data_IF_064247507233
#
_entry.id   IF_064247507233
#
_cell.length_a   1.000
_cell.length_b   1.000
_cell.length_c   1.000
_cell.angle_alpha   90.00
_cell.angle_beta   90.00
_cell.angle_gamma   90.00
#
_symmetry.space_group_name_H-M   'P 1'
#
loop_
_entity.id
_entity.type
_entity.pdbx_description
1 polymer ?
#
# COMPACT_ATOMS: atom_id res chain seq x y z
N UNK A 1 4.19 34.84 -0.32
CA UNK A 1 5.29 34.06 -0.01
C UNK A 1 4.76 32.67 -1.03
N UNK A 2 5.89 32.55 -1.64
CA UNK A 2 5.65 31.32 -2.56
C UNK A 2 6.41 30.51 -2.15
N UNK A 3 5.95 29.23 -1.98
CA UNK A 3 6.20 27.87 -1.51
C UNK A 3 6.71 26.97 -2.68
N UNK A 4 8.14 27.45 -3.44
CA UNK A 4 8.47 26.98 -4.38
C UNK A 4 9.15 25.64 -4.09
N UNK A 5 9.99 25.59 -3.30
CA UNK A 5 11.12 24.52 -2.85
C UNK A 5 10.71 24.44 -1.67
N UNK A 6 11.54 23.06 -0.97
CA UNK A 6 11.87 22.94 0.18
C UNK A 6 12.36 23.73 1.62
N UNK A 7 13.04 24.77 0.82
CA UNK A 7 13.86 25.48 1.58
C UNK A 7 12.68 26.35 2.20
N UNK A 8 12.28 27.20 1.13
CA UNK A 8 11.14 28.08 1.26
C UNK A 8 10.17 27.73 2.13
N UNK A 9 9.74 26.19 2.22
CA UNK A 9 8.94 25.78 3.10
C UNK A 9 9.30 26.33 4.52
N UNK A 10 10.53 25.29 4.40
CA UNK A 10 11.40 25.57 6.17
C UNK A 10 11.32 27.24 6.45
N UNK A 11 12.06 28.01 5.51
CA UNK A 11 11.65 29.20 5.86
C UNK A 11 10.70 30.07 6.46
N UNK A 12 9.19 29.25 5.57
CA UNK A 12 8.24 29.65 6.25
C UNK A 12 7.59 29.38 7.31
N UNK A 13 7.40 28.24 7.31
CA UNK A 13 7.54 27.33 8.87
C UNK A 13 8.34 28.24 10.35
N UNK A 14 9.45 28.78 10.15
CA UNK A 14 9.96 29.66 10.65
C UNK A 14 9.67 30.63 11.52
N UNK A 15 9.54 31.56 9.98
CA UNK A 15 9.24 32.58 10.26
C UNK A 15 7.51 32.60 10.75
N UNK A 16 6.40 31.75 10.94
CA UNK A 16 5.41 31.33 11.21
C UNK A 16 4.92 30.89 12.94
N UNK A 17 6.50 30.63 13.16
CA UNK A 17 6.64 30.35 14.55
C UNK A 17 7.44 31.40 15.25
N UNK A 18 7.98 31.90 14.23
CA UNK A 18 8.52 33.32 15.13
C UNK A 18 10.16 32.60 16.05
N UNK A 19 10.67 31.90 15.40
CA UNK A 19 11.67 31.16 16.21
C UNK A 19 12.52 30.49 15.25
N UNK A 20 13.89 30.88 15.61
CA UNK A 20 15.23 31.31 14.77
C UNK A 20 15.52 29.70 15.58
N UNK A 21 15.71 29.54 16.11
CA UNK A 21 16.40 28.03 17.37
C UNK A 21 16.02 26.59 16.74
N UNK A 22 14.74 26.38 15.97
CA UNK A 22 14.12 25.60 15.30
C UNK A 22 14.26 24.90 14.20
N UNK A 23 15.25 25.22 13.27
CA UNK A 23 15.84 25.02 12.31
C UNK A 23 16.37 23.68 11.95
N UNK A 24 16.79 23.49 13.05
CA UNK A 24 17.12 21.60 12.78
C UNK A 24 16.00 21.00 13.21
N UNK A 25 14.69 21.23 14.06
CA UNK A 25 13.69 20.18 14.11
C UNK A 25 13.00 20.30 12.89
N UNK A 26 12.69 22.16 12.46
CA UNK A 26 11.57 21.73 11.37
C UNK A 26 11.81 20.10 10.15
N UNK A 27 12.77 20.08 9.69
CA UNK A 27 12.82 19.19 9.05
C UNK A 27 11.99 17.60 9.46
N UNK A 28 12.35 17.73 10.34
CA UNK A 28 11.27 16.53 11.60
C UNK A 28 10.14 16.42 11.41
N UNK A 29 9.68 17.61 11.66
CA UNK A 29 8.06 18.15 11.21
C UNK A 29 7.53 17.87 10.02
N UNK A 30 8.51 18.37 9.25
CA UNK A 30 8.01 18.00 7.85
C UNK A 30 8.07 16.41 7.51
N UNK A 31 9.19 15.31 8.03
CA UNK A 31 8.61 13.99 7.92
C UNK A 31 8.32 13.16 8.46
N UNK A 32 7.33 14.27 9.78
CA UNK A 32 6.43 13.29 10.43
C UNK A 32 5.01 13.71 9.66
N UNK A 33 5.17 14.84 9.06
CA UNK A 33 4.17 15.47 8.26
C UNK A 33 3.92 14.74 6.56
N UNK A 34 4.84 14.30 6.31
CA UNK A 34 5.04 13.50 4.83
C UNK A 34 4.33 11.86 5.44
N UNK A 35 5.26 11.49 6.41
CA UNK A 35 5.37 9.66 6.49
C UNK A 35 3.72 10.21 6.99
N UNK A 36 2.79 10.80 7.60
CA UNK A 36 1.30 11.04 8.13
C UNK A 36 0.26 10.88 6.32
N UNK A 37 0.76 11.54 5.86
CA UNK A 37 0.20 11.69 4.30
C UNK A 37 0.52 10.68 3.41
N UNK A 38 1.51 10.02 3.46
CA UNK A 38 1.80 8.75 2.74
C UNK A 38 0.75 7.57 3.50
N UNK A 39 0.63 7.67 4.87
CA UNK A 39 -0.59 6.69 5.33
C UNK A 39 -1.97 6.68 4.97
N UNK A 40 -2.12 8.22 4.81
CA UNK A 40 -3.79 8.40 4.95
C UNK A 40 -3.79 9.26 3.74
N UNK A 41 -3.51 9.57 2.88
CA UNK A 41 -3.81 10.01 2.14
C UNK A 41 -3.65 8.78 0.56
N UNK A 42 -4.89 8.96 -0.23
CA UNK A 42 -4.83 7.99 -1.36
C UNK A 42 -4.61 8.82 -2.46
N UNK A 43 -3.96 9.05 -3.06
CA UNK A 43 -3.52 9.96 -4.58
C UNK A 43 -3.41 8.44 -5.57
N UNK A 44 -4.06 9.43 -6.73
CA UNK A 44 -4.38 8.63 -8.06
C UNK A 44 -2.86 8.03 -8.67
N UNK A 45 -1.55 9.17 -8.15
CA UNK A 45 -0.42 8.87 -8.58
C UNK A 45 0.04 7.67 -7.60
N UNK A 46 -0.22 7.22 -6.40
CA UNK A 46 0.01 5.98 -5.59
C UNK A 46 -0.63 5.00 -5.95
N UNK A 47 -0.82 4.41 -7.11
CA UNK A 47 -1.32 3.61 -7.86
C UNK A 47 -0.07 3.32 -8.91
N UNK A 48 -0.08 2.03 -7.95
CA UNK A 48 1.28 0.85 -8.95
C UNK A 48 0.89 -0.17 -9.06
N UNK A 49 1.11 -0.93 -10.06
CA UNK A 49 1.09 -1.97 -10.14
C UNK A 49 1.94 -3.27 -10.49
N UNK A 50 1.89 -4.24 -9.82
CA UNK A 50 2.60 -5.39 -9.37
C UNK A 50 2.28 -6.30 -10.12
N UNK A 51 2.87 -6.85 -11.11
CA UNK A 51 3.07 -8.53 -11.34
C UNK A 51 3.79 -9.57 -10.34
N UNK A 52 2.68 -10.44 -9.74
CA UNK A 52 3.34 -11.73 -9.03
C UNK A 52 3.56 -12.84 -9.67
N UNK A 53 4.38 -13.36 -9.18
CA UNK A 53 4.28 -14.94 -10.00
C UNK A 53 4.02 -15.84 -8.77
N UNK A 54 2.70 -16.88 -8.79
CA UNK A 54 1.62 -17.23 -7.55
C UNK A 54 2.39 -18.71 -8.26
N UNK A 55 3.37 -18.88 -7.09
CA UNK A 55 4.43 -20.57 -7.10
C UNK A 55 3.67 -21.33 -5.77
N UNK A 56 2.94 -21.19 -5.22
CA UNK A 56 2.35 -21.63 -3.75
C UNK A 56 1.09 -21.22 -3.13
N UNK A 57 0.45 -21.67 -2.38
CA UNK A 57 -0.43 -21.14 -0.97
C UNK A 57 -0.36 -20.00 -0.69
N UNK A 58 1.01 -19.52 -0.32
CA UNK A 58 0.89 -17.93 -0.05
C UNK A 58 2.84 -17.51 -1.28
N UNK A 59 1.77 -15.69 -1.55
CA UNK A 59 2.93 -15.28 -2.33
C UNK A 59 3.23 -13.78 -1.51
N UNK A 60 4.21 -13.85 -1.41
CA UNK A 60 4.49 -12.65 -0.54
C UNK A 60 3.91 -11.06 -1.17
N UNK A 61 3.32 -10.23 -0.16
CA UNK A 61 3.05 -9.00 -0.81
C UNK A 61 4.20 -8.15 -1.19
N UNK A 62 4.19 -6.87 -2.27
CA UNK A 62 5.39 -6.11 -2.41
C UNK A 62 5.78 -5.16 -1.26
N UNK A 63 6.58 -5.01 -0.93
CA UNK A 63 7.40 -3.79 0.15
C UNK A 63 6.86 -2.31 0.68
N UNK A 64 6.39 -2.28 -1.29
CA UNK A 64 5.81 -0.42 -0.72
C UNK A 64 4.02 -0.90 -1.03
N UNK A 65 3.04 -1.73 -0.62
CA UNK A 65 2.30 -2.18 -0.22
C UNK A 65 1.25 -1.36 0.49
N UNK A 66 0.24 -1.26 0.07
CA UNK A 66 -0.80 -0.25 1.58
C UNK A 66 -1.93 -0.54 1.15
N UNK A 67 -2.53 -0.96 0.17
CA UNK A 67 -4.05 -1.51 -0.30
C UNK A 67 -4.44 -2.27 -1.39
N UNK A 68 -5.17 -2.73 -1.33
CA UNK A 68 -5.23 -3.85 -2.79
C UNK A 68 -6.73 -2.85 -3.18
N UNK A 69 -6.71 -2.25 -4.49
CA UNK A 69 -7.56 -2.01 -5.20
C UNK A 69 -8.35 -3.05 -6.36
N UNK A 70 -7.61 -3.18 -7.13
CA UNK A 70 -7.87 -4.51 -8.37
C UNK A 70 -6.67 -5.38 -8.20
N UNK A 71 -7.02 -6.47 -8.81
CA UNK A 71 -6.16 -7.89 -9.26
C UNK A 71 -7.25 -8.70 -10.09
N UNK A 72 -6.34 -9.34 -11.06
CA UNK A 72 -6.21 -10.46 -11.98
C UNK A 72 -5.44 -11.33 -12.17
N UNK A 73 -6.01 -12.55 -12.98
CA UNK A 73 -4.95 -13.66 -13.13
C UNK A 73 -5.17 -13.34 -14.87
N UNK A 74 -3.55 -13.34 -15.15
CA UNK A 74 -3.61 -13.53 -16.73
C UNK A 74 -3.50 -14.63 -17.78
N UNK A 75 -4.47 -14.31 -18.19
CA UNK A 75 -5.08 -15.50 -19.13
C UNK A 75 -5.64 -14.63 -19.66
N UNK A 76 -6.10 -15.96 -20.97
CA UNK A 76 -7.04 -15.42 -22.13
C UNK A 76 -8.25 -16.51 -21.83
N UNK A 77 -9.42 -16.05 -21.17
CA UNK A 77 -9.86 -14.45 -20.81
C UNK A 77 -9.14 -14.43 -19.47
N UNK A 78 -8.90 -12.52 -18.77
CA UNK A 78 -8.50 -12.35 -18.02
C UNK A 78 -9.36 -12.96 -16.90
N UNK A 79 -9.26 -13.46 -15.67
CA UNK A 79 -10.44 -13.55 -14.57
C UNK A 79 -9.54 -12.80 -13.44
N UNK A 80 -11.30 -11.83 -12.98
CA UNK A 80 -10.45 -11.05 -11.51
C UNK A 80 -10.79 -11.86 -10.63
N UNK A 81 -9.63 -11.26 -9.53
CA UNK A 81 -9.45 -11.97 -7.70
C UNK A 81 -10.37 -11.09 -6.96
N UNK A 82 -11.36 -11.78 -6.27
CA UNK A 82 -12.19 -11.44 -5.17
C UNK A 82 -11.36 -11.53 -3.91
N UNK A 83 -11.33 -10.11 -3.14
CA UNK A 83 -10.90 -10.47 -1.58
C UNK A 83 -11.89 -11.16 -0.57
N UNK A 84 -11.78 -12.23 0.13
CA UNK A 84 -12.13 -12.57 0.51
C UNK A 84 -11.41 -12.85 2.44
N UNK A 85 -12.20 -12.31 3.37
CA UNK A 85 -11.25 -12.65 4.84
C UNK A 85 -10.76 -14.08 4.97
N UNK A 86 -9.26 -14.27 5.70
CA UNK A 86 -9.14 -15.48 5.79
C UNK A 86 -9.52 -16.16 6.47
N UNK A 87 -10.90 -16.26 7.17
CA UNK A 87 -11.43 -17.02 7.69
C UNK A 87 -12.70 -17.81 7.03
N UNK A 88 -13.58 -16.79 6.08
CA UNK A 88 -14.30 -17.19 5.02
C UNK A 88 -13.53 -18.29 4.23
N UNK A 89 -12.37 -17.56 3.66
CA UNK A 89 -11.59 -18.23 2.98
C UNK A 89 -11.16 -19.95 3.68
N UNK A 90 -10.93 -19.78 4.46
CA UNK A 90 -10.61 -21.18 5.60
C UNK A 90 -12.05 -22.06 5.51
N UNK A 91 -13.05 -21.24 5.87
CA UNK A 91 -14.28 -22.13 5.88
C UNK A 91 -14.95 -22.61 4.41
N UNK A 92 -14.83 -22.12 2.96
CA UNK A 92 -14.49 -22.24 1.78
C UNK A 92 -14.09 -22.98 1.28
N UNK A 93 -12.84 -22.93 1.54
CA UNK A 93 -11.95 -23.88 0.86
C UNK A 93 -10.72 -24.93 2.27
N UNK A 94 -11.55 -25.97 2.38
CA UNK A 94 -10.87 -27.13 3.24
C UNK A 94 -9.54 -27.33 2.09
N UNK A 95 -8.15 -27.76 3.04
CA UNK A 95 -6.97 -28.29 2.62
C UNK A 95 -7.28 -29.36 2.05
N UNK A 96 -8.06 -30.21 2.29
CA UNK A 96 -8.63 -31.56 1.16
C UNK A 96 -8.70 -31.41 -0.33
N UNK A 97 -9.42 -30.19 -0.36
CA UNK A 97 -10.04 -29.94 -2.41
C UNK A 97 -9.36 -29.14 -2.62
N UNK A 98 -8.15 -29.70 -3.64
CA UNK A 98 -7.32 -28.85 -4.76
C UNK A 98 -8.72 -28.19 -5.99
N UNK A 99 -8.75 -26.73 -5.75
CA UNK A 99 -9.40 -26.72 -6.65
C UNK A 99 -8.81 -27.06 -8.74
N UNK A 100 -9.72 -27.45 -8.84
CA UNK A 100 -9.49 -27.71 -10.48
C UNK A 100 -9.11 -26.68 -11.42
N UNK A 101 -10.03 -25.49 -10.88
CA UNK A 101 -9.92 -24.28 -11.66
C UNK A 101 -9.22 -23.07 -11.15
N UNK A 102 -8.21 -22.31 -11.54
CA UNK A 102 -7.34 -21.44 -10.75
C UNK A 102 -7.84 -20.52 -9.91
N UNK A 103 -7.06 -19.78 -9.14
CA UNK A 103 -7.47 -18.77 -7.87
C UNK A 103 -8.66 -18.08 -8.30
N UNK A 104 -9.67 -17.78 -7.55
CA UNK A 104 -10.95 -16.54 -7.65
C UNK A 104 -11.12 -15.86 -6.92
N UNK A 105 -10.33 -16.21 -5.34
CA UNK A 105 -10.58 -15.80 -4.62
C UNK A 105 -9.12 -15.67 -3.77
N UNK A 106 -9.30 -14.58 -3.21
CA UNK A 106 -7.48 -14.27 -1.94
C UNK A 106 -7.64 -13.33 -1.01
N UNK A 107 -6.68 -13.77 0.29
CA UNK A 107 -7.15 -13.26 1.25
C UNK A 107 -5.91 -12.80 1.74
N UNK A 108 -5.38 -11.71 2.60
CA UNK A 108 -4.04 -11.21 3.40
C UNK A 108 -3.92 -11.97 4.88
N UNK A 109 -2.72 -12.45 4.82
CA UNK A 109 -2.23 -13.47 5.63
C UNK A 109 -1.05 -12.68 6.20
N UNK A 110 -1.27 -11.75 7.27
CA UNK A 110 0.63 -11.16 7.47
C UNK A 110 0.80 -10.33 6.28
N UNK A 111 1.76 -10.75 6.32
CA UNK A 111 2.56 -10.27 4.82
C UNK A 111 2.53 -10.63 3.47
N UNK A 112 1.60 -11.56 3.70
CA UNK A 112 1.52 -12.78 2.38
C UNK A 112 -0.08 -12.66 1.91
N UNK A 113 -0.23 -12.73 0.53
CA UNK A 113 -1.26 -13.30 -0.13
C UNK A 113 -1.76 -14.88 0.05
N UNK A 114 -3.02 -14.75 0.40
CA UNK A 114 -2.94 -16.53 0.66
C UNK A 114 -4.25 -16.76 -0.62
#
# INVERSE_FOLDING_TARGET
MALANYTDLKASIATWLARADMTTTIPDFILLAETKFNRTLRARQMETRANLTISGEYVPVPNDWLEFRSGYIEGSPRRPLHYLSSDTQTERYDASTTPTSGPVYFSLAGDSFR
#
